data_IF_847022228765
#
_entry.id   IF_847022228765
#
_cell.length_a   1.000
_cell.length_b   1.000
_cell.length_c   1.000
_cell.angle_alpha   90.00
_cell.angle_beta   90.00
_cell.angle_gamma   90.00
#
_symmetry.space_group_name_H-M   'P 1'
#
loop_
_entity.id
_entity.type
_entity.pdbx_description
1 polymer ?
#
# COMPACT_ATOMS: atom_id res chain seq x y z
N UNK A 1 9.68 -4.64 5.20
CA UNK A 1 9.67 -3.99 6.40
C UNK A 1 8.55 -2.70 7.09
N UNK A 2 8.33 -2.15 5.96
CA UNK A 2 7.15 -0.51 6.43
C UNK A 2 6.05 -1.38 6.00
N UNK A 3 5.52 -2.22 5.27
CA UNK A 3 4.33 -3.05 5.12
C UNK A 3 3.95 -3.55 6.59
N UNK A 4 4.54 -4.80 6.73
CA UNK A 4 4.39 -5.33 8.25
C UNK A 4 4.60 -4.27 9.48
N UNK A 5 5.51 -2.91 9.44
CA UNK A 5 5.42 -2.29 10.63
C UNK A 5 3.62 -1.73 10.62
N UNK A 6 3.04 -1.22 9.49
CA UNK A 6 1.86 -0.58 9.29
C UNK A 6 0.74 -1.53 9.94
N UNK A 7 0.81 -2.84 8.97
CA UNK A 7 0.33 -3.75 9.80
C UNK A 7 -0.18 -4.93 11.39
N UNK A 8 0.97 -4.46 11.91
CA UNK A 8 1.11 -4.50 13.32
C UNK A 8 0.72 -2.98 13.54
N UNK A 9 0.94 -2.13 13.38
CA UNK A 9 0.67 -1.15 14.34
C UNK A 9 -1.06 -0.93 14.13
N UNK A 10 -1.83 -1.67 12.48
CA UNK A 10 -3.19 -1.79 12.75
C UNK A 10 -3.98 -3.00 12.81
N UNK A 11 -3.09 -4.19 13.78
CA UNK A 11 -3.80 -5.27 14.08
C UNK A 11 -4.12 -5.99 12.88
N UNK A 12 -3.54 -5.87 11.77
CA UNK A 12 -3.76 -7.22 10.61
C UNK A 12 -2.62 -7.59 10.41
N UNK A 13 -3.22 -9.13 11.36
CA UNK A 13 -2.45 -10.48 10.63
C UNK A 13 -2.36 -11.43 10.02
N UNK A 14 -3.63 -11.21 9.18
CA UNK A 14 -3.54 -11.95 8.09
C UNK A 14 -3.42 -11.32 6.78
N UNK A 15 -2.89 -12.10 6.76
CA UNK A 15 -2.24 -11.32 4.36
C UNK A 15 -1.79 -11.81 4.16
N UNK A 16 -1.82 -12.18 2.66
CA UNK A 16 -0.81 -13.37 1.51
C UNK A 16 -0.57 -11.76 0.35
N UNK A 17 1.26 -12.80 0.49
CA UNK A 17 1.45 -11.86 -0.77
C UNK A 17 1.45 -12.41 -1.89
N UNK A 18 1.14 -11.97 -3.10
CA UNK A 18 0.70 -11.96 -4.67
C UNK A 18 1.78 -10.89 -5.58
N UNK A 19 2.37 -12.21 -6.05
CA UNK A 19 3.28 -11.93 -7.70
C UNK A 19 2.08 -11.78 -8.81
N UNK A 20 1.45 -10.95 -8.77
CA UNK A 20 0.52 -10.67 -10.62
C UNK A 20 1.11 -10.71 -11.34
N UNK A 21 1.12 -11.75 -12.04
CA UNK A 21 2.06 -11.64 -13.89
C UNK A 21 1.10 -11.36 -14.82
N UNK A 22 1.90 -11.67 -16.09
CA UNK A 22 1.17 -11.27 -17.65
C UNK A 22 0.74 -12.44 -17.96
N UNK A 23 -0.09 -12.61 -18.86
CA UNK A 23 -0.37 -13.59 -19.06
C UNK A 23 -0.21 -13.30 -21.19
N UNK A 24 0.84 -14.40 -21.17
CA UNK A 24 1.23 -14.79 -22.57
C UNK A 24 0.66 -14.34 -23.92
N UNK A 25 -0.19 -14.48 -23.60
CA UNK A 25 -1.22 -14.38 -25.10
C UNK A 25 -2.16 -12.94 -24.89
N UNK A 26 -1.74 -12.60 -24.14
CA UNK A 26 -2.04 -10.86 -24.11
C UNK A 26 -1.05 -9.75 -24.16
N UNK A 27 -0.17 -10.23 -24.78
CA UNK A 27 1.30 -9.54 -25.22
C UNK A 27 0.92 -8.29 -26.60
N UNK A 28 1.25 -7.41 -26.12
CA UNK A 28 0.14 -6.33 -27.43
C UNK A 28 -0.97 -5.84 -27.52
N UNK A 29 -1.34 -6.82 -26.78
CA UNK A 29 -3.24 -5.79 -26.45
C UNK A 29 -3.48 -6.02 -25.13
N UNK A 30 -3.91 -6.33 -24.22
CA UNK A 30 -3.76 -5.82 -22.69
C UNK A 30 -2.23 -5.58 -21.89
N UNK A 31 -1.25 -6.50 -22.37
CA UNK A 31 0.28 -6.02 -21.79
C UNK A 31 1.07 -5.82 -22.74
N UNK A 32 1.85 -4.74 -22.08
CA UNK A 32 3.09 -4.20 -23.79
C UNK A 32 3.98 -5.08 -23.90
N UNK A 33 4.24 -5.27 -25.58
CA UNK A 33 4.74 -6.34 -26.15
C UNK A 33 6.55 -6.07 -25.55
N UNK A 34 7.18 -6.43 -24.97
CA UNK A 34 7.81 -6.67 -24.27
C UNK A 34 8.67 -8.27 -23.66
N UNK A 35 7.90 -9.17 -24.08
CA UNK A 35 8.43 -10.52 -23.76
C UNK A 35 9.62 -10.80 -22.58
N UNK A 36 10.84 -10.58 -23.07
CA UNK A 36 12.23 -10.41 -22.16
C UNK A 36 12.07 -9.90 -20.63
N UNK A 37 11.42 -8.37 -21.20
CA UNK A 37 11.13 -7.18 -19.81
C UNK A 37 10.27 -7.97 -18.78
N UNK A 38 9.40 -8.76 -19.46
CA UNK A 38 8.07 -9.51 -18.65
C UNK A 38 8.91 -10.59 -17.59
N UNK A 39 9.81 -11.31 -18.65
CA UNK A 39 10.24 -12.43 -17.98
C UNK A 39 11.34 -12.08 -17.15
N UNK A 40 12.54 -11.10 -17.07
CA UNK A 40 12.86 -10.62 -16.40
C UNK A 40 12.77 -10.12 -15.07
N UNK A 41 11.68 -8.90 -15.24
CA UNK A 41 11.28 -8.24 -14.07
C UNK A 41 10.10 -9.18 -12.91
N UNK A 42 9.68 -10.23 -13.79
CA UNK A 42 8.88 -11.39 -12.69
C UNK A 42 10.01 -12.21 -12.49
N UNK A 43 10.76 -12.67 -12.77
CA UNK A 43 12.17 -13.13 -12.28
C UNK A 43 12.42 -12.58 -10.99
N UNK A 44 12.81 -11.41 -11.45
CA UNK A 44 13.60 -10.40 -10.04
C UNK A 44 12.56 -10.11 -8.93
N UNK A 45 11.61 -9.66 -9.07
CA UNK A 45 10.24 -10.38 -8.14
C UNK A 45 10.24 -11.29 -7.08
N UNK A 46 10.20 -12.20 -7.97
CA UNK A 46 9.93 -13.92 -7.05
C UNK A 46 11.64 -14.04 -6.71
N UNK A 47 12.94 -13.77 -7.24
CA UNK A 47 14.15 -13.91 -6.13
C UNK A 47 14.19 -13.15 -5.05
N UNK A 48 13.19 -11.84 -4.95
CA UNK A 48 13.43 -10.43 -4.42
C UNK A 48 12.42 -11.67 -2.88
N UNK A 49 11.09 -12.05 -3.24
CA UNK A 49 10.11 -12.68 -2.33
C UNK A 49 11.21 -14.17 -1.52
N UNK A 50 11.11 -14.72 -2.66
CA UNK A 50 12.25 -15.62 -2.10
C UNK A 50 13.26 -15.65 -1.00
N UNK A 51 14.02 -14.61 -1.16
CA UNK A 51 15.36 -14.37 -0.26
C UNK A 51 14.98 -13.77 1.35
N UNK A 52 13.65 -12.98 0.82
CA UNK A 52 13.27 -12.56 1.54
C UNK A 52 12.64 -13.38 2.70
N UNK A 53 11.82 -14.47 2.28
CA UNK A 53 11.69 -15.46 3.15
C UNK A 53 9.94 -15.33 3.16
N UNK A 54 9.28 -14.49 2.55
CA UNK A 54 7.94 -13.85 2.65
C UNK A 54 7.38 -15.12 1.60
N UNK A 55 6.64 -15.47 2.26
CA UNK A 55 5.34 -16.83 1.54
C UNK A 55 4.45 -15.65 0.51
N UNK A 56 4.48 -16.05 -0.68
CA UNK A 56 3.89 -15.43 -1.34
C UNK A 56 2.65 -16.54 -2.47
N UNK A 57 1.57 -16.11 -3.17
CA UNK A 57 1.36 -17.07 -4.56
C UNK A 57 1.45 -16.09 -5.45
N UNK A 58 1.38 -17.12 -6.67
CA UNK A 58 1.61 -16.19 -8.09
C UNK A 58 0.32 -16.58 -9.00
N UNK A 59 0.15 -15.40 -9.73
CA UNK A 59 -0.98 -15.26 -10.33
C UNK A 59 -1.32 -14.84 -11.77
N UNK A 60 -1.56 -15.42 -13.23
CA UNK A 60 -1.79 -14.66 -14.24
C UNK A 60 -2.24 -13.95 -14.52
N UNK A 61 -2.67 -13.15 -15.42
CA UNK A 61 -3.42 -12.41 -16.06
C UNK A 61 -3.30 -11.17 -15.35
N UNK A 62 -3.14 -11.01 -14.28
CA UNK A 62 -3.47 -10.03 -12.80
C UNK A 62 -2.44 -8.92 -13.03
N UNK A 63 -0.87 -9.07 -13.55
CA UNK A 63 -0.38 -7.78 -13.58
C UNK A 63 -1.14 -6.52 -14.10
N UNK A 64 -0.08 -5.24 -13.82
CA UNK A 64 -0.57 -4.09 -14.75
C UNK A 64 -0.01 -3.98 -16.36
N UNK A 65 -0.54 -3.21 -17.15
CA UNK A 65 -0.45 -3.39 -18.63
C UNK A 65 1.36 -2.94 -18.77
N UNK A 66 2.00 -2.26 -17.63
CA UNK A 66 3.01 -1.80 -17.74
C UNK A 66 4.34 -2.50 -17.06
N UNK A 67 4.29 -3.86 -16.23
CA UNK A 67 4.95 -4.58 -16.03
C UNK A 67 4.39 -4.71 -14.57
N UNK A 68 4.85 -6.07 -13.83
CA UNK A 68 4.39 -7.38 -12.71
C UNK A 68 4.46 -6.36 -11.29
N UNK A 69 3.67 -6.88 -10.82
CA UNK A 69 3.72 -6.04 -9.58
C UNK A 69 3.70 -7.42 -7.94
N UNK A 70 3.94 -6.92 -6.70
CA UNK A 70 3.37 -7.73 -5.46
C UNK A 70 2.09 -6.77 -4.88
N UNK A 71 0.91 -7.67 -5.42
CA UNK A 71 -0.12 -6.85 -4.33
C UNK A 71 -0.19 -7.45 -2.72
N UNK A 72 0.13 -6.89 -2.13
CA UNK A 72 -1.04 -7.78 -0.60
C UNK A 72 -2.14 -7.75 -0.40
N UNK A 73 -2.71 -8.49 -0.59
CA UNK A 73 -3.75 -9.03 -0.29
C UNK A 73 -4.57 -9.09 1.14
N UNK A 74 -5.10 -8.71 1.77
CA UNK A 74 -6.34 -8.73 2.70
C UNK A 74 -7.27 -9.06 3.20
N UNK A 75 -7.97 -9.53 3.83
CA UNK A 75 -9.41 -9.75 4.03
C UNK A 75 -10.32 -8.87 5.07
N UNK A 76 -11.19 -8.75 4.78
CA UNK A 76 -12.50 -7.50 5.37
C UNK A 76 -12.84 -8.75 6.21
N UNK A 77 -13.17 -7.66 7.14
CA UNK A 77 -14.40 -8.07 8.17
C UNK A 77 -15.44 -9.14 7.59
N UNK A 78 -15.94 -8.88 6.13
CA UNK A 78 -17.02 -9.76 5.73
C UNK A 78 -16.17 -11.15 4.84
N UNK A 79 -15.30 -11.22 5.12
CA UNK A 79 -14.31 -12.08 4.54
C UNK A 79 -13.66 -11.98 2.59
N UNK A 80 -14.31 -10.57 2.54
CA UNK A 80 -13.70 -10.63 1.04
C UNK A 80 -12.39 -9.85 0.74
N UNK A 81 -11.61 -10.75 -0.33
CA UNK A 81 -10.16 -10.47 -0.60
C UNK A 81 -10.05 -9.23 -1.31
N UNK A 82 -9.38 -8.18 -0.75
CA UNK A 82 -8.91 -7.11 -1.66
C UNK A 82 -7.67 -6.63 -1.39
N UNK A 83 -6.54 -6.31 -2.49
CA UNK A 83 -5.24 -5.57 -2.74
C UNK A 83 -5.45 -4.32 -1.43
N UNK A 84 -4.68 -4.43 -0.17
CA UNK A 84 -4.54 -3.06 0.59
C UNK A 84 -3.03 -2.29 0.56
N UNK A 85 -2.25 -3.44 -0.60
CA UNK A 85 -1.04 -2.67 -0.80
C UNK A 85 -0.42 -3.48 -1.56
N UNK A 86 0.86 -2.26 -2.71
CA UNK A 86 0.97 -3.07 -3.92
C UNK A 86 2.57 -2.18 -3.85
N UNK A 87 3.25 -3.00 -4.79
CA UNK A 87 4.59 -2.68 -5.04
C UNK A 87 4.74 -3.09 -6.91
N UNK A 88 5.01 -2.19 -7.56
CA UNK A 88 4.69 -2.15 -8.86
C UNK A 88 5.75 -2.14 -9.64
N UNK A 89 6.22 -2.99 -10.55
CA UNK A 89 7.78 -3.09 -11.43
C UNK A 89 7.11 -2.02 -13.00
N UNK A 90 7.72 -1.46 -13.38
CA UNK A 90 6.78 -0.22 -14.60
C UNK A 90 8.42 -0.09 -15.25
N UNK A 91 8.49 -0.77 -16.58
CA UNK A 91 9.00 -0.73 -17.47
C UNK A 91 8.26 0.05 -18.49
N UNK A 92 7.50 0.13 -18.92
CA UNK A 92 6.69 0.70 -20.30
C UNK A 92 6.61 2.49 -20.28
N UNK A 93 6.64 3.08 -18.75
CA UNK A 93 6.20 4.28 -18.79
C UNK A 93 7.19 5.17 -19.00
N UNK A 94 8.68 5.06 -18.09
CA UNK A 94 10.06 5.22 -18.23
C UNK A 94 10.77 5.37 -19.79
N UNK A 95 10.18 4.47 -20.74
CA UNK A 95 10.78 4.60 -22.19
C UNK A 95 9.52 5.32 -22.58
N UNK A 96 8.17 5.84 -22.72
CA UNK A 96 7.40 6.24 -23.33
C UNK A 96 7.65 8.03 -23.05
N UNK A 97 8.35 8.13 -21.77
CA UNK A 97 8.37 9.61 -21.60
C UNK A 97 10.10 9.70 -21.51
N UNK A 98 10.49 8.98 -22.35
CA UNK A 98 12.46 8.98 -22.79
C UNK A 98 13.11 9.57 -21.57
N UNK A 99 12.69 8.63 -20.50
CA UNK A 99 13.85 8.77 -19.55
C UNK A 99 14.93 8.44 -19.32
N UNK A 100 15.98 8.75 -19.23
CA UNK A 100 17.39 8.28 -19.15
C UNK A 100 18.00 8.23 -18.53
N UNK A 101 18.83 6.87 -17.62
CA UNK A 101 20.24 7.24 -16.55
C UNK A 101 21.66 7.17 -17.24
N UNK A 102 22.63 7.46 -16.83
CA UNK A 102 23.94 7.43 -17.50
C UNK A 102 24.37 6.00 -16.73
N UNK A 103 24.66 4.88 -16.99
CA UNK A 103 24.80 3.70 -16.54
C UNK A 103 26.64 4.06 -15.85
N UNK A 104 27.43 2.52 -15.12
CA UNK A 104 28.83 2.92 -15.17
C UNK A 104 29.59 2.55 -16.46
N UNK A 105 29.18 2.23 -17.29
CA UNK A 105 29.80 2.09 -18.68
C UNK A 105 29.84 3.51 -19.56
N UNK A 106 29.17 4.80 -19.12
CA UNK A 106 28.88 6.17 -19.44
C UNK A 106 27.66 5.69 -20.74
N UNK A 107 27.11 4.52 -20.89
CA UNK A 107 25.85 4.62 -21.49
C UNK A 107 24.73 5.16 -21.45
N UNK A 108 23.78 5.66 -22.19
CA UNK A 108 22.85 5.53 -21.69
C UNK A 108 21.06 4.62 -21.76
N UNK A 109 20.69 4.36 -20.47
CA UNK A 109 19.70 2.77 -20.39
C UNK A 109 18.45 4.13 -20.06
N UNK A 110 17.39 3.28 -20.17
CA UNK A 110 15.68 3.52 -19.69
C UNK A 110 15.95 2.90 -18.53
N UNK A 111 15.64 3.79 -17.55
CA UNK A 111 15.41 3.16 -16.08
C UNK A 111 13.96 1.88 -15.70
N UNK A 112 14.02 1.41 -14.51
CA UNK A 112 12.88 0.67 -14.01
C UNK A 112 12.51 1.66 -13.28
N UNK A 113 11.40 1.57 -13.44
CA UNK A 113 10.34 2.62 -12.25
C UNK A 113 9.69 2.01 -11.81
N UNK A 114 9.99 1.88 -9.76
CA UNK A 114 9.07 1.57 -8.86
C UNK A 114 7.86 2.25 -8.44
N UNK A 115 7.19 1.87 -8.72
CA UNK A 115 5.54 2.18 -8.05
C UNK A 115 5.36 1.99 -6.60
N UNK A 116 4.80 2.73 -5.17
CA UNK A 116 5.02 1.53 -3.90
C UNK A 116 3.46 2.74 -3.29
N UNK A 117 2.48 1.66 -3.24
CA UNK A 117 1.46 2.16 -2.41
C UNK A 117 1.55 1.40 -0.79
N UNK A 118 1.98 1.42 -0.04
CA UNK A 118 1.78 0.84 1.36
C UNK A 118 0.45 1.02 2.05
N UNK A 119 -0.24 1.83 2.24
CA UNK A 119 -0.97 1.92 2.62
C UNK A 119 -3.04 2.01 1.29
N UNK A 120 -2.57 1.49 0.15
CA UNK A 120 -3.40 2.31 -1.01
C UNK A 120 -3.80 3.96 -0.75
N UNK A 121 -4.95 4.28 -1.12
CA UNK A 121 -5.74 5.85 -1.38
C UNK A 121 -6.44 5.89 0.27
N UNK A 122 -6.04 7.01 0.82
CA UNK A 122 -6.90 7.54 2.10
C UNK A 122 -8.36 6.61 1.64
N UNK A 123 -8.90 6.97 0.72
CA UNK A 123 -10.14 6.39 1.09
C UNK A 123 -10.73 4.74 1.17
N UNK A 124 -10.05 4.37 0.75
CA UNK A 124 -9.85 2.50 1.03
C UNK A 124 -9.20 2.33 1.93
N UNK A 125 -8.10 3.05 2.44
CA UNK A 125 -7.77 2.56 3.80
C UNK A 125 -8.73 2.71 4.73
N UNK A 126 -9.24 4.34 4.69
CA UNK A 126 -10.09 4.62 5.54
C UNK A 126 -11.16 3.65 6.41
N UNK A 127 -12.00 3.50 4.34
CA UNK A 127 -13.06 1.93 4.30
C UNK A 127 -12.76 0.60 5.03
N UNK A 128 -11.46 0.82 4.74
CA UNK A 128 -11.33 -1.22 5.61
C UNK A 128 -10.78 -0.74 7.16
N UNK A 129 -10.43 0.78 7.13
CA UNK A 129 -10.35 0.75 8.99
C UNK A 129 -11.66 0.57 9.53
N UNK A 130 -12.42 1.51 9.04
CA UNK A 130 -13.48 1.17 9.76
C UNK A 130 -14.29 0.40 10.12
N UNK A 131 -14.69 -0.77 9.01
CA UNK A 131 -14.81 -1.90 8.61
C UNK A 131 -13.39 -2.80 9.75
N UNK A 132 -12.64 -2.84 10.12
CA UNK A 132 -11.87 -3.42 10.96
C UNK A 132 -11.54 -3.29 12.61
N UNK A 133 -11.99 -1.92 12.85
CA UNK A 133 -12.16 -1.39 13.79
C UNK A 133 -14.07 -1.26 14.14
N UNK A 134 -15.09 -1.63 13.12
CA UNK A 134 -16.22 -1.67 13.41
C UNK A 134 -16.67 -0.17 14.19
N UNK A 135 -15.70 0.47 13.46
CA UNK A 135 -15.99 2.15 14.15
C UNK A 135 -15.23 2.40 15.62
N UNK A 136 -15.12 1.49 16.35
CA UNK A 136 -14.39 1.63 17.76
C UNK A 136 -12.93 1.59 17.05
N UNK A 137 -12.33 2.76 17.04
CA UNK A 137 -10.98 3.37 16.51
C UNK A 137 -10.17 3.27 17.91
N UNK A 138 -8.72 2.80 17.96
CA UNK A 138 -8.01 2.70 18.68
C UNK A 138 -7.68 4.10 19.27
N UNK A 139 -7.66 4.91 20.00
CA UNK A 139 -6.97 6.42 20.82
C UNK A 139 -6.28 6.90 19.75
N UNK A 140 -5.24 6.48 19.42
CA UNK A 140 -4.30 7.31 18.52
C UNK A 140 -4.71 7.75 17.28
N UNK A 141 -5.70 6.54 16.56
CA UNK A 141 -6.21 6.87 15.42
C UNK A 141 -7.66 7.34 15.26
N UNK A 142 -8.11 7.80 16.38
CA UNK A 142 -9.71 8.37 16.29
C UNK A 142 -9.52 9.55 16.32
N UNK A 143 -10.51 9.83 15.25
CA UNK A 143 -10.90 11.37 14.59
C UNK A 143 -11.21 12.27 15.91
N UNK A 144 -11.79 12.03 16.96
CA UNK A 144 -12.18 12.90 18.04
C UNK A 144 -11.71 11.64 19.51
N UNK A 145 -10.46 11.92 20.48
CA UNK A 145 -9.70 11.45 20.89
C UNK A 145 -10.95 11.55 22.76
N UNK A 146 -11.11 12.85 22.64
CA UNK A 146 -11.43 13.30 24.13
C UNK A 146 -12.63 13.88 23.62
N UNK A 147 -13.70 13.71 24.41
CA UNK A 147 -15.04 14.79 24.50
C UNK A 147 -15.05 15.08 25.74
N UNK A 148 -14.95 16.55 26.00
CA UNK A 148 -15.37 17.17 27.62
C UNK A 148 -16.87 17.57 27.24
N UNK A 149 -17.29 17.51 27.86
CA UNK A 149 -19.33 17.55 28.43
C UNK A 149 -19.33 17.84 29.61
N UNK A 150 -19.54 19.61 29.85
CA UNK A 150 -19.80 19.91 30.68
C UNK A 150 -20.93 20.08 31.27
N UNK A 151 -21.58 19.87 32.64
CA UNK A 151 -23.00 18.97 33.07
C UNK A 151 -23.76 20.67 33.24
N UNK A 152 -23.03 21.52 33.53
CA UNK A 152 -23.61 22.63 33.79
C UNK A 152 -23.01 24.23 32.86
N UNK A 153 -23.13 25.11 33.03
CA UNK A 153 -22.65 26.06 32.16
C UNK A 153 -21.37 27.14 32.56
N UNK A 154 -21.97 26.89 34.27
CA UNK A 154 -20.51 27.03 35.16
C UNK A 154 -19.27 26.18 35.49
N UNK A 155 -19.27 25.34 34.34
CA UNK A 155 -18.51 24.08 34.25
C UNK A 155 -17.64 24.56 33.02
N UNK A 156 -18.23 25.15 31.88
CA UNK A 156 -17.84 25.45 30.61
C UNK A 156 -16.64 26.46 30.67
N UNK A 157 -16.34 27.27 31.90
CA UNK A 157 -14.91 28.05 31.77
C UNK A 157 -13.23 26.98 32.09
N UNK A 158 -13.71 25.97 32.36
CA UNK A 158 -12.85 24.93 33.39
C UNK A 158 -12.65 23.97 32.07
N UNK A 159 -13.84 23.47 31.37
CA UNK A 159 -13.76 22.57 29.88
C UNK A 159 -12.70 23.66 29.37
N UNK A 160 -13.28 24.58 28.76
CA UNK A 160 -11.87 24.88 28.11
C UNK A 160 -10.57 25.06 28.42
N UNK A 161 -9.89 25.34 29.46
CA UNK A 161 -9.25 25.36 30.11
C UNK A 161 -8.44 23.81 30.07
N UNK A 162 -9.25 22.88 29.97
CA UNK A 162 -9.16 21.68 29.97
C UNK A 162 -7.99 20.72 28.05
N UNK A 163 -9.24 21.62 27.37
CA UNK A 163 -9.47 21.35 26.23
C UNK A 163 -8.26 21.61 25.62
N UNK A 164 -7.62 23.32 25.56
CA UNK A 164 -6.38 24.06 25.54
C UNK A 164 -4.87 23.06 26.25
N UNK A 165 -5.04 22.47 27.45
CA UNK A 165 -4.21 21.67 27.60
C UNK A 165 -4.20 20.38 26.86
N UNK A 166 -5.36 19.79 27.11
CA UNK A 166 -5.11 18.17 25.70
C UNK A 166 -4.80 18.82 24.53
N UNK A 167 -5.23 20.33 23.86
CA UNK A 167 -4.40 20.62 21.92
C UNK A 167 -3.34 20.55 22.38
N UNK A 168 -2.78 21.23 23.46
CA UNK A 168 -1.35 21.45 23.44
C UNK A 168 -0.66 20.13 24.02
N UNK A 169 -1.15 19.08 24.31
CA UNK A 169 -0.37 18.12 24.55
C UNK A 169 -0.66 16.76 22.91
N UNK A 170 -1.40 17.47 22.03
CA UNK A 170 -1.50 16.70 20.96
C UNK A 170 -2.55 15.86 20.75
N UNK A 171 -3.41 16.02 22.13
CA UNK A 171 -4.90 15.56 22.03
C UNK A 171 -5.86 16.05 21.10
N UNK A 172 -6.93 15.20 20.29
CA UNK A 172 -7.86 15.80 19.48
C UNK A 172 -9.50 15.62 20.52
#
# INVERSE_FOLDING_TARGET
DIYRRYFELFGIDEYVMRLSKHAPEDLGKKYVNEPELWRRTEGMIRDVLTKAGVPFVEEEDEAAFYGPKIDVQIKSAIGREFSLATIQVDFAQPARFGLTYVDEHNERRTPLCLHRAPLSTHERLIGFLIEHFAGDFPVWLAPEQVRLVPIADRHVPYARQLQERMLAAGLR
#
